data_IF_088886484400
#
_entry.id   IF_088886484400
#
_cell.length_a   1.000
_cell.length_b   1.000
_cell.length_c   1.000
_cell.angle_alpha   90.00
_cell.angle_beta   90.00
_cell.angle_gamma   90.00
#
_symmetry.space_group_name_H-M   'P 1'
#
loop_
_entity.id
_entity.type
_entity.pdbx_description
1 polymer ?
#
# COMPACT_ATOMS: atom_id res chain seq x y z
N UNK A 1 -15.06 -7.63 -8.71
CA UNK A 1 -13.60 -7.40 -8.10
C UNK A 1 -13.34 -7.08 -6.68
N UNK A 2 -12.39 -8.10 -6.06
CA UNK A 2 -12.48 -7.50 -5.19
C UNK A 2 -11.51 -6.62 -4.10
N UNK A 3 -12.27 -6.11 -2.97
CA UNK A 3 -11.24 -5.03 -2.47
C UNK A 3 -10.66 -5.14 -1.03
N UNK A 4 -9.40 -4.92 -1.13
CA UNK A 4 -8.73 -4.98 0.20
C UNK A 4 -7.98 -3.75 1.28
N UNK A 5 -8.08 -3.50 2.40
CA UNK A 5 -7.04 -2.95 3.12
C UNK A 5 -6.10 -3.32 3.65
N UNK A 6 -5.22 -2.79 3.35
CA UNK A 6 -3.78 -3.68 3.98
C UNK A 6 -2.87 -2.51 5.53
N UNK A 7 -2.82 -3.33 6.23
CA UNK A 7 -2.53 -2.39 7.79
C UNK A 7 -1.34 -3.60 8.51
N UNK A 8 -0.31 -2.86 8.73
CA UNK A 8 1.18 -3.84 9.46
C UNK A 8 2.56 -3.06 9.88
N UNK A 9 3.25 -3.65 9.30
CA UNK A 9 4.86 -3.23 9.64
C UNK A 9 5.15 -2.93 8.06
N UNK A 10 5.46 -1.76 8.10
CA UNK A 10 6.02 -0.97 6.36
C UNK A 10 6.46 -2.41 5.37
N UNK A 11 7.39 -3.11 5.65
CA UNK A 11 7.77 -4.21 4.30
C UNK A 11 6.97 -4.91 4.00
N UNK A 12 5.86 -5.08 5.09
CA UNK A 12 4.83 -6.91 5.04
C UNK A 12 3.97 -5.82 4.19
N UNK A 13 3.57 -4.85 4.63
CA UNK A 13 2.06 -3.77 3.70
C UNK A 13 2.96 -4.16 2.10
N UNK A 14 4.20 -3.66 1.84
CA UNK A 14 4.70 -3.29 0.49
C UNK A 14 4.32 -4.58 -0.79
N UNK A 15 4.88 -5.57 0.68
CA UNK A 15 4.81 -7.13 -0.06
C UNK A 15 3.47 -7.49 -0.03
N UNK A 16 2.45 -7.14 0.36
CA UNK A 16 1.39 -7.95 0.14
C UNK A 16 0.32 -6.63 -0.45
N UNK A 17 0.74 -5.90 -0.76
CA UNK A 17 0.08 -4.75 -2.04
C UNK A 17 0.19 -5.44 -2.93
N UNK A 18 2.23 -5.35 -3.57
CA UNK A 18 2.29 -6.03 -4.58
C UNK A 18 1.67 -6.93 -5.13
N UNK A 19 1.57 -8.50 -4.10
CA UNK A 19 0.94 -9.44 -4.75
C UNK A 19 -0.41 -9.12 -5.03
N UNK A 20 -1.12 -8.64 -3.96
CA UNK A 20 -2.76 -7.93 -4.08
C UNK A 20 -3.05 -7.20 -5.51
N UNK A 21 -2.48 -6.57 -5.57
CA UNK A 21 -2.20 -5.66 -6.95
C UNK A 21 -2.30 -6.44 -8.06
N UNK A 22 -1.40 -7.12 -8.07
CA UNK A 22 -0.76 -8.42 -9.09
C UNK A 22 -2.01 -9.47 -9.79
N UNK A 23 -2.86 -10.00 -8.65
CA UNK A 23 -3.76 -10.69 -8.84
C UNK A 23 -5.30 -10.21 -8.59
N UNK A 24 -5.50 -8.43 -9.68
CA UNK A 24 -6.03 -8.06 -9.35
C UNK A 24 -7.10 -7.98 -8.24
N UNK A 25 -6.94 -7.26 -7.24
CA UNK A 25 -7.55 -7.19 -5.70
C UNK A 25 -7.45 -5.76 -6.06
N UNK A 26 -8.05 -4.44 -5.62
CA UNK A 26 -8.33 -3.20 -6.03
C UNK A 26 -7.81 -3.04 -3.91
N UNK A 27 -6.41 -2.44 -4.07
CA UNK A 27 -6.43 -1.63 -2.99
C UNK A 27 -6.80 -0.54 -2.67
N UNK A 28 -7.58 -0.06 -1.49
CA UNK A 28 -8.43 1.34 -1.13
C UNK A 28 -7.51 1.78 -0.04
N UNK A 29 -6.89 1.27 1.04
CA UNK A 29 -5.82 2.06 1.88
C UNK A 29 -5.02 0.87 2.26
N UNK A 30 -3.59 1.42 2.35
CA UNK A 30 -2.52 0.96 2.80
C UNK A 30 -1.88 1.75 4.27
N UNK A 31 -2.11 1.12 5.17
CA UNK A 31 -1.57 2.16 6.42
C UNK A 31 -0.46 1.32 7.15
N UNK A 32 1.01 2.13 8.10
CA UNK A 32 1.82 1.54 8.86
C UNK A 32 1.59 2.81 9.89
N UNK A 33 1.93 1.79 10.91
CA UNK A 33 1.98 2.85 12.53
C UNK A 33 4.18 3.09 12.21
N UNK A 34 4.69 2.64 11.02
CA UNK A 34 5.59 3.36 11.13
C UNK A 34 5.82 4.89 10.94
N UNK A 35 7.13 5.60 10.84
CA UNK A 35 7.27 6.96 10.75
C UNK A 35 8.40 7.03 9.80
N UNK A 36 8.87 6.23 8.86
CA UNK A 36 9.76 6.60 7.62
C UNK A 36 9.15 7.66 6.79
N UNK A 37 7.85 7.89 6.58
CA UNK A 37 8.10 8.73 5.85
C UNK A 37 7.69 8.50 3.83
N UNK A 38 8.07 7.38 3.73
CA UNK A 38 8.45 6.56 3.02
C UNK A 38 6.78 5.57 1.94
N UNK A 39 6.13 5.54 2.99
CA UNK A 39 5.27 4.01 2.45
C UNK A 39 4.96 4.62 1.17
N UNK A 40 4.28 5.38 1.10
CA UNK A 40 3.86 6.13 -0.58
C UNK A 40 4.92 6.22 -1.66
N UNK A 41 6.00 6.55 -1.70
CA UNK A 41 6.96 6.28 -2.49
C UNK A 41 7.38 5.04 -2.97
N UNK A 42 7.46 3.94 -1.66
CA UNK A 42 7.60 2.71 -1.78
C UNK A 42 6.89 2.33 -2.56
N UNK A 43 5.42 2.39 -1.91
CA UNK A 43 4.05 1.33 -2.81
C UNK A 43 4.14 2.23 -4.26
N UNK A 44 3.88 3.07 -4.29
CA UNK A 44 4.64 3.90 -5.98
C UNK A 44 5.42 2.87 -6.59
N UNK A 45 7.04 2.74 -6.62
CA UNK A 45 8.07 2.32 -7.00
C UNK A 45 7.57 0.68 -7.32
N UNK A 46 6.88 -0.18 -6.12
CA UNK A 46 6.44 -1.70 -6.31
C UNK A 46 5.43 -1.33 -7.15
N UNK A 47 4.23 -1.11 -7.10
CA UNK A 47 3.03 -1.26 -7.94
C UNK A 47 3.01 -0.87 -9.48
N UNK A 48 3.80 0.84 -9.46
CA UNK A 48 4.12 0.81 -11.20
C UNK A 48 2.43 1.61 -11.63
N UNK A 49 2.25 0.61 -12.98
CA UNK A 49 1.27 1.22 -13.45
C UNK A 49 0.08 0.70 -12.82
N UNK A 50 0.31 -0.17 -11.59
CA UNK A 50 -1.52 -0.89 -10.64
C UNK A 50 -1.58 0.16 -9.48
N UNK A 51 -0.53 1.20 -9.05
CA UNK A 51 -0.87 2.27 -8.67
C UNK A 51 -1.75 2.85 -9.07
N UNK A 52 -2.95 2.91 -7.82
CA UNK A 52 -4.09 3.94 -8.26
C UNK A 52 -3.88 5.27 -7.10
N UNK A 53 -4.29 6.34 -7.79
CA UNK A 53 -4.69 7.58 -6.85
C UNK A 53 -5.49 7.50 -5.97
N UNK A 54 -6.70 6.45 -6.06
CA UNK A 54 -7.64 6.25 -5.04
C UNK A 54 -6.91 5.64 -4.11
N UNK A 55 -5.90 5.24 -3.67
CA UNK A 55 -5.53 4.27 -3.16
C UNK A 55 -5.54 5.14 -1.57
N UNK A 56 -5.81 4.92 -0.09
CA UNK A 56 -5.62 6.12 0.67
C UNK A 56 -3.94 5.75 1.30
N UNK A 57 -3.02 6.18 1.36
CA UNK A 57 -2.28 5.96 1.90
C UNK A 57 -1.51 6.78 3.52
N UNK A 58 -1.99 5.72 4.62
CA UNK A 58 -1.75 6.20 5.92
C UNK A 58 -0.47 5.85 6.49
N UNK A 59 -0.25 6.43 7.40
CA UNK A 59 1.31 6.59 7.79
C UNK A 59 1.57 7.28 9.18
N UNK A 60 1.80 6.70 10.40
CA UNK A 60 2.33 7.48 11.47
C UNK A 60 2.84 8.71 11.77
N UNK A 61 2.36 9.68 12.05
CA UNK A 61 3.11 11.39 12.42
C UNK A 61 3.07 11.27 13.61
N UNK A 62 4.44 11.31 14.31
CA UNK A 62 4.73 11.95 15.69
C UNK A 62 4.85 13.00 15.29
#
# INVERSE_FOLDING_TARGET
MKRAVIYDEEDLIVGLAAFAAEIGIKLVLCATGGESGKLKETLQGVLGDLFSQEIIVGQGSR
#
